data_IF_926786408462
#
_entry.id   IF_926786408462
#
_cell.length_a   1.000
_cell.length_b   1.000
_cell.length_c   1.000
_cell.angle_alpha   90.00
_cell.angle_beta   90.00
_cell.angle_gamma   90.00
#
_symmetry.space_group_name_H-M   'P 1'
#
loop_
_entity.id
_entity.type
_entity.pdbx_description
1 polymer ?
#
# COMPACT_ATOMS: atom_id res chain seq x y z
N UNK A 1 -10.93 10.00 -5.95
CA UNK A 1 -9.53 8.67 -6.10
C UNK A 1 -9.46 8.33 -4.17
N UNK A 2 -10.40 7.21 -4.11
CA UNK A 2 -9.43 6.64 -2.84
C UNK A 2 -8.33 6.09 -2.43
N UNK A 3 -7.76 6.77 -1.34
CA UNK A 3 -6.02 6.39 -1.22
C UNK A 3 -5.63 4.61 -1.48
N UNK A 4 -6.63 3.91 -1.34
CA UNK A 4 -6.74 2.56 -1.61
C UNK A 4 -5.91 2.25 -3.21
N UNK A 5 -6.40 2.62 -4.00
CA UNK A 5 -5.33 2.46 -5.30
C UNK A 5 -4.38 2.78 -4.96
N UNK A 6 -3.86 4.48 -4.66
CA UNK A 6 -2.90 4.58 -4.79
C UNK A 6 -1.90 4.18 -4.07
N UNK A 7 -2.12 3.16 -2.68
CA UNK A 7 -1.79 2.41 -2.12
C UNK A 7 -1.15 0.97 -2.92
N UNK A 8 -2.07 0.53 -3.84
CA UNK A 8 -1.78 -0.52 -4.86
C UNK A 8 -0.73 -0.12 -5.64
N UNK A 9 -0.69 1.15 -6.51
CA UNK A 9 0.04 1.37 -7.37
C UNK A 9 1.39 1.43 -6.84
N UNK A 10 1.92 2.25 -5.60
CA UNK A 10 2.87 2.64 -4.90
C UNK A 10 3.66 0.96 -4.31
N UNK A 11 2.43 -0.02 -4.04
CA UNK A 11 2.89 -1.15 -3.97
C UNK A 11 3.42 -1.56 -5.05
N UNK A 12 3.19 -1.82 -5.87
CA UNK A 12 3.61 -2.62 -7.29
C UNK A 12 5.20 -1.61 -7.65
N UNK A 13 5.32 -0.45 -7.48
CA UNK A 13 6.28 0.46 -7.97
C UNK A 13 7.50 0.14 -6.56
N UNK A 14 7.28 -1.05 -5.64
CA UNK A 14 8.16 -1.31 -5.01
C UNK A 14 8.66 -0.86 -3.62
N UNK A 15 7.12 0.55 -3.36
CA UNK A 15 7.44 1.46 -2.39
C UNK A 15 7.06 0.59 -0.93
N UNK A 16 7.88 1.08 0.25
CA UNK A 16 7.69 0.67 1.59
C UNK A 16 6.86 1.75 2.42
N UNK A 17 5.57 0.62 3.38
CA UNK A 17 4.87 1.66 3.84
C UNK A 17 4.90 2.54 4.44
N UNK A 18 6.12 2.98 4.81
CA UNK A 18 6.63 4.23 5.54
C UNK A 18 6.43 5.04 4.19
N UNK A 19 7.38 4.73 2.99
CA UNK A 19 7.31 6.21 2.08
C UNK A 19 5.82 5.97 1.28
N UNK A 20 4.88 4.96 1.15
CA UNK A 20 3.70 5.10 1.02
C UNK A 20 2.85 6.01 1.61
N UNK A 21 3.18 6.15 3.21
CA UNK A 21 2.91 6.79 4.17
C UNK A 21 2.72 8.62 4.33
N UNK A 22 4.27 8.61 3.72
CA UNK A 22 4.79 9.78 3.63
C UNK A 22 4.59 10.59 1.81
N UNK A 23 4.46 9.61 1.13
CA UNK A 23 4.11 10.14 -0.34
C UNK A 23 2.28 10.90 -0.28
N UNK A 24 1.65 9.53 0.39
CA UNK A 24 -0.05 10.28 0.88
C UNK A 24 0.28 11.36 1.71
N UNK A 25 0.78 11.71 2.78
CA UNK A 25 0.58 12.98 3.47
C UNK A 25 0.96 14.07 2.33
N UNK A 26 2.32 13.84 1.97
CA UNK A 26 2.65 15.06 0.61
C UNK A 26 1.39 15.72 -0.26
N UNK A 27 1.21 14.27 -0.76
CA UNK A 27 -0.38 14.27 -2.03
C UNK A 27 -1.35 15.14 -1.13
N UNK A 28 -1.54 15.38 -0.21
CA UNK A 28 -2.48 15.92 0.97
C UNK A 28 -3.68 14.67 0.96
N UNK A 29 -3.80 13.54 0.84
CA UNK A 29 -4.28 12.36 1.54
C UNK A 29 -4.92 12.69 2.86
N UNK A 30 -5.80 13.37 2.91
CA UNK A 30 -6.13 14.01 4.19
C UNK A 30 -7.06 12.67 5.31
N UNK A 31 -6.43 11.67 4.75
CA UNK A 31 -6.95 10.32 5.69
C UNK A 31 -6.32 9.41 5.81
N UNK A 32 -4.30 9.16 5.35
CA UNK A 32 -3.88 8.47 5.81
C UNK A 32 -2.58 8.56 7.01
N UNK A 33 -3.17 8.08 8.09
CA UNK A 33 -2.00 7.48 8.77
C UNK A 33 -1.45 6.22 8.52
N UNK A 34 -0.02 6.25 8.93
CA UNK A 34 0.96 5.08 8.71
C UNK A 34 0.55 3.55 8.93
N UNK A 35 -0.62 3.83 9.77
CA UNK A 35 -1.10 2.75 10.49
C UNK A 35 -2.78 2.62 9.55
N UNK A 36 -2.96 3.40 9.37
CA UNK A 36 -4.18 2.90 7.92
C UNK A 36 -3.55 2.71 6.43
N UNK A 37 -2.49 2.84 6.47
CA UNK A 37 -1.48 2.32 5.16
C UNK A 37 -0.70 0.89 5.33
N UNK A 38 -0.46 0.83 6.61
CA UNK A 38 -0.26 -0.87 7.31
C UNK A 38 -1.08 -1.66 7.04
N UNK A 39 -2.73 -1.06 7.71
CA UNK A 39 -3.71 -1.98 8.26
C UNK A 39 -4.22 -3.00 6.53
N UNK A 40 -4.71 -1.57 6.00
CA UNK A 40 -4.46 -1.87 4.38
C UNK A 40 -3.90 -3.09 3.54
N UNK A 41 -2.24 -2.70 3.53
CA UNK A 41 -1.27 -3.74 2.95
C UNK A 41 -1.68 -4.82 3.81
N UNK A 42 -1.76 -4.89 5.05
CA UNK A 42 -2.24 -6.97 6.26
C UNK A 42 -3.22 -6.87 5.46
N UNK A 43 -4.40 -6.23 5.27
CA UNK A 43 -5.52 -6.98 4.31
C UNK A 43 -5.31 -7.23 2.89
N UNK A 44 -4.52 -6.33 1.98
CA UNK A 44 -3.64 -7.10 1.11
C UNK A 44 -3.31 -8.17 0.69
N UNK A 45 -2.29 -8.28 1.98
CA UNK A 45 -1.73 -9.93 2.23
C UNK A 45 -2.31 -10.74 2.33
N UNK A 46 -2.84 -10.27 3.01
CA UNK A 46 -4.69 -12.17 3.27
C UNK A 46 -5.29 -12.25 2.29
N UNK A 47 -5.67 -11.17 1.68
CA UNK A 47 -7.02 -11.17 -0.06
C UNK A 47 -5.87 -11.93 -1.02
N UNK A 48 -5.07 -11.69 -0.92
CA UNK A 48 -4.01 -12.07 -2.37
C UNK A 48 -3.28 -13.04 -1.24
N UNK A 49 -3.47 -14.08 -0.09
CA UNK A 49 -2.54 -15.12 0.15
C UNK A 49 -1.00 -14.80 -0.08
N UNK A 50 -0.04 -13.63 0.29
CA UNK A 50 1.23 -13.49 0.08
C UNK A 50 1.88 -13.30 1.42
N UNK A 51 2.78 -14.06 1.91
CA UNK A 51 3.14 -13.86 2.56
C UNK A 51 4.33 -13.22 2.70
N UNK A 52 5.02 -12.58 1.44
CA UNK A 52 6.41 -11.45 1.83
C UNK A 52 5.41 -10.39 0.83
N UNK A 53 6.03 -8.62 1.04
CA UNK A 53 5.54 -7.66 0.96
C UNK A 53 5.89 -7.75 -1.06
N UNK A 54 7.11 -8.28 -1.25
CA UNK A 54 7.64 -8.51 -2.52
C UNK A 54 6.43 -9.56 -3.03
N UNK A 55 6.19 -10.92 -2.62
CA UNK A 55 5.21 -11.52 -3.29
C UNK A 55 3.66 -10.58 -3.84
N UNK A 56 3.27 -9.82 -2.20
CA UNK A 56 2.36 -8.85 -2.52
C UNK A 56 2.28 -8.06 -3.82
N UNK A 57 3.49 -7.50 -4.03
CA UNK A 57 3.73 -6.40 -4.84
C UNK A 57 3.46 -6.99 -6.75
N UNK A 58 4.34 -8.54 -6.55
CA UNK A 58 4.47 -9.02 -8.03
C UNK A 58 2.76 -9.63 -8.18
N UNK A 59 1.56 -10.09 -7.02
CA UNK A 59 0.94 -10.53 -6.65
C UNK A 59 -0.67 -9.19 -7.51
N UNK A 60 -0.19 -8.15 -7.23
CA UNK A 60 -0.81 -6.86 -7.91
C UNK A 60 -0.45 -6.90 -9.00
N UNK A 61 1.02 -6.45 -9.32
CA UNK A 61 1.14 -6.56 -10.61
C UNK A 61 0.54 -7.35 -11.56
N UNK A 62 0.26 -8.34 -11.74
CA UNK A 62 -0.98 -9.67 -12.57
C UNK A 62 -2.48 -8.62 -12.45
#
# INVERSE_FOLDING_TARGET
MEYKEKIRELLQEGYSSKEISDYLKENKFKTCSISSVTNYIAKLKKEYNAKTRFELSVLLMR
#
